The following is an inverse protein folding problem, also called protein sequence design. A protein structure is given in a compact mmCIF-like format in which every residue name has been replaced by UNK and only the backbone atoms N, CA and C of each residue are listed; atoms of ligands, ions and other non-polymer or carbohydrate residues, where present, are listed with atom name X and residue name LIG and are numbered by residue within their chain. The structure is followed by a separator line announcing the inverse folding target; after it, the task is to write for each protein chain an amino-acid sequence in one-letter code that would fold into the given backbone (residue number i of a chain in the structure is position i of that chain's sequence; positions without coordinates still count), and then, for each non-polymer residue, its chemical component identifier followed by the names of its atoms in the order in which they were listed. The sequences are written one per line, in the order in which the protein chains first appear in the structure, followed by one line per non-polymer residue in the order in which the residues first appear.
data_IF_168266548927
#
_entry.id   IF_168266548927
#
_cell.length_a   1.000
_cell.length_b   1.000
_cell.length_c   1.000
_cell.angle_alpha   90.00
_cell.angle_beta   90.00
_cell.angle_gamma   90.00
#
_symmetry.space_group_name_H-M   'P 1'
#
loop_
_entity.id
_entity.type
_entity.pdbx_description
1 polymer ?
#
# COMPACT_ATOMS: atom_id res chain seq x y z
N UNK A 1 -1.40 -17.01 9.65
CA UNK A 1 -1.67 -16.05 9.00
C UNK A 1 -1.05 -14.85 9.02
N UNK A 2 -0.73 -14.21 7.76
CA UNK A 2 -0.46 -13.37 7.66
C UNK A 2 -0.75 -11.78 8.63
N UNK A 3 0.23 -11.22 9.84
CA UNK A 3 -0.34 -10.26 10.53
C UNK A 3 0.18 -9.25 10.73
N UNK A 4 -0.48 -7.93 11.01
CA UNK A 4 1.08 -6.38 10.99
C UNK A 4 -0.26 -5.54 11.79
N UNK A 5 0.17 -4.33 12.69
CA UNK A 5 -0.28 -3.39 13.28
C UNK A 5 -0.32 -2.14 12.11
N UNK A 6 -1.03 -1.29 11.79
CA UNK A 6 -1.39 -0.53 10.63
C UNK A 6 -2.42 0.76 11.73
N UNK A 7 -2.19 1.99 11.00
CA UNK A 7 -2.68 3.22 11.28
C UNK A 7 -3.17 3.54 9.53
N UNK A 8 -4.35 3.64 9.77
CA UNK A 8 -5.52 4.21 8.61
C UNK A 8 -4.91 5.47 8.09
N UNK A 9 -4.63 5.58 7.22
CA UNK A 9 -4.61 7.50 6.73
C UNK A 9 -5.86 7.60 6.25
N UNK A 10 -5.99 9.04 6.54
CA UNK A 10 -7.15 9.86 6.28
C UNK A 10 -7.66 10.00 4.95
N UNK A 11 -8.88 10.05 4.72
CA UNK A 11 -9.07 9.87 3.44
C UNK A 11 -8.78 10.70 2.11
N UNK A 12 -8.97 12.11 2.80
CA UNK A 12 -8.21 13.63 1.97
C UNK A 12 -6.77 13.19 1.72
N UNK A 13 -6.48 12.44 2.61
CA UNK A 13 -4.46 12.60 2.21
C UNK A 13 -4.11 11.16 1.31
N UNK A 14 -5.33 10.14 1.70
CA UNK A 14 -5.23 8.55 0.99
C UNK A 14 -5.66 9.49 -0.73
N UNK A 15 -6.46 10.14 -1.03
CA UNK A 15 -6.54 10.80 -2.20
C UNK A 15 -5.61 11.63 -2.58
N UNK A 16 -4.89 12.37 -2.70
CA UNK A 16 -3.57 13.20 -2.73
C UNK A 16 -3.16 12.07 -3.44
N UNK A 17 -2.30 11.03 -2.33
CA UNK A 17 -1.34 10.31 -2.61
C UNK A 17 -1.91 9.05 -3.79
N UNK A 18 -3.76 8.71 -4.10
CA UNK A 18 -3.78 8.23 -5.01
C UNK A 18 -3.43 8.79 -6.66
N UNK A 19 -4.02 10.55 -6.77
CA UNK A 19 -3.61 10.98 -7.58
C UNK A 19 -2.42 11.22 -8.75
N UNK A 20 -1.28 11.09 -6.91
CA UNK A 20 0.23 11.31 -7.27
C UNK A 20 0.39 10.19 -7.97
N UNK A 21 0.35 8.72 -7.50
CA UNK A 21 0.17 7.28 -8.06
C UNK A 21 -0.02 7.34 -9.51
N UNK A 22 -0.80 7.69 -9.63
CA UNK A 22 -1.60 7.71 -11.13
C UNK A 22 -0.48 9.17 -12.42
N UNK A 23 0.02 9.86 -11.64
CA UNK A 23 0.68 10.51 -12.07
C UNK A 23 2.37 9.96 -12.32
N UNK A 24 2.79 9.49 -11.35
CA UNK A 24 4.25 8.22 -11.29
C UNK A 24 3.36 7.07 -12.29
N UNK A 25 2.75 6.60 -12.40
CA UNK A 25 2.16 5.73 -13.66
C UNK A 25 2.39 6.21 -14.66
N UNK A 26 2.15 7.54 -15.18
CA UNK A 26 1.90 7.80 -16.69
C UNK A 26 3.45 8.00 -17.01
N UNK A 27 4.15 8.52 -15.90
CA UNK A 27 5.66 8.67 -15.79
C UNK A 27 6.40 7.65 -16.01
N UNK A 28 6.04 6.87 -15.64
CA UNK A 28 6.88 5.23 -15.35
C UNK A 28 6.49 4.30 -16.94
N UNK A 29 5.42 4.61 -17.65
CA UNK A 29 5.47 4.00 -18.66
C UNK A 29 6.39 4.57 -20.02
N UNK A 30 6.27 6.01 -19.65
CA UNK A 30 7.42 6.76 -20.83
C UNK A 30 8.50 6.58 -20.66
N UNK A 31 9.32 6.61 -19.14
CA UNK A 31 10.23 6.32 -18.97
C UNK A 31 11.16 4.77 -18.46
N UNK A 32 10.19 3.78 -18.05
CA UNK A 32 10.80 2.90 -17.80
C UNK A 32 9.53 1.78 -18.16
N UNK A 33 9.25 1.77 -19.09
CA UNK A 33 8.30 0.72 -19.99
C UNK A 33 8.59 -0.74 -19.25
N UNK A 34 9.75 -1.10 -19.56
CA UNK A 34 10.18 -2.30 -19.24
C UNK A 34 10.35 -2.97 -17.51
N UNK A 35 9.76 -1.73 -16.89
CA UNK A 35 9.44 -2.16 -15.56
C UNK A 35 8.42 -2.47 -14.45
N UNK A 36 8.46 -3.90 -13.83
CA UNK A 36 7.41 -4.18 -13.39
C UNK A 36 6.60 -3.68 -12.20
N UNK A 37 6.26 -2.61 -12.03
CA UNK A 37 5.64 -2.26 -11.27
C UNK A 37 4.56 -2.22 -10.62
N UNK A 38 3.78 -2.51 -9.17
CA UNK A 38 2.61 -2.79 -8.89
C UNK A 38 2.21 -1.96 -8.01
N UNK A 39 1.22 -0.98 -8.05
CA UNK A 39 0.90 0.03 -7.51
C UNK A 39 -0.38 -0.25 -6.42
N UNK A 40 -0.04 0.20 -4.90
CA UNK A 40 -1.46 -0.39 -4.00
C UNK A 40 -2.51 0.45 -4.20
N UNK A 41 -3.60 0.03 -4.16
CA UNK A 41 -5.06 0.62 -3.96
C UNK A 41 -5.33 1.70 -2.84
N UNK A 42 -5.75 2.95 -3.40
CA UNK A 42 -6.12 3.46 -2.34
C UNK A 42 -7.11 2.80 -0.71
N UNK A 43 -7.52 1.91 -0.67
CA UNK A 43 -8.52 1.26 0.11
C UNK A 43 -7.08 0.36 1.03
N UNK A 44 -6.37 0.15 0.06
CA UNK A 44 -5.04 -0.22 1.18
C UNK A 44 -3.99 0.69 1.51
N UNK A 45 -3.99 1.74 1.26
CA UNK A 45 -2.85 2.61 1.85
C UNK A 45 -2.93 2.82 3.77
N UNK A 46 -1.98 2.61 3.97
CA UNK A 46 -2.03 2.56 5.59
C UNK A 46 -0.19 2.54 6.05
N UNK A 47 -0.60 3.07 7.17
CA UNK A 47 0.76 3.15 7.30
C UNK A 47 1.29 2.21 8.32
N UNK A 48 2.51 0.95 8.30
CA UNK A 48 2.41 -0.11 9.34
C UNK A 48 3.29 0.07 10.02
N UNK A 49 2.97 0.17 11.81
CA UNK A 49 3.78 0.41 12.92
C UNK A 49 4.49 -0.60 13.27
N UNK A 50 3.92 -2.09 13.39
CA UNK A 50 4.49 -2.53 13.55
C UNK A 50 4.04 -4.34 12.60
N UNK A 51 5.08 -4.84 12.15
CA UNK A 51 4.70 -6.15 11.69
C UNK A 51 4.98 -7.65 12.08
N UNK A 52 4.23 -8.51 12.57
CA UNK A 52 4.20 -9.63 13.42
C UNK A 52 4.22 -10.27 12.56
N UNK A 53 4.43 -10.85 11.50
CA UNK A 53 4.92 -12.00 10.68
C UNK A 53 3.53 -12.95 10.84
N UNK A 54 3.88 -14.45 10.40
CA UNK A 54 3.36 -15.83 10.20
C UNK A 54 2.31 -15.53 11.86
N UNK A 55 1.60 -16.33 12.44
CA UNK A 55 0.71 -16.53 13.65
C UNK A 55 -0.23 -17.31 13.14
N UNK A 56 -0.11 -18.45 13.92
CA UNK A 56 -1.16 -19.79 14.02
C UNK A 56 -2.64 -19.12 14.36
N UNK A 57 -3.80 -19.89 13.74
CA UNK A 57 -5.27 -18.91 13.83
C UNK A 57 -5.35 -19.07 15.45
N UNK A 58 -4.91 -20.32 16.16
CA UNK A 58 -5.58 -20.03 17.63
C UNK A 58 -4.73 -19.19 18.66
N UNK A 59 -3.46 -18.37 18.15
CA UNK A 59 -3.02 -17.24 18.62
C UNK A 59 -3.50 -15.62 17.88
N UNK A 60 -4.18 -15.78 17.20
CA UNK A 60 -4.98 -14.51 16.58
C UNK A 60 -6.10 -14.15 16.84
N UNK A 61 -6.75 -15.26 17.70
CA UNK A 61 -8.41 -15.16 18.31
C UNK A 61 -8.79 -14.49 19.57
#
# INVERSE_FOLDING_TARGET
MRLFVAVEIDPAVAEKISDFNDELRRKAMDHAARARITWVRREQLHVTVRFIGEVDAAQAA
#
